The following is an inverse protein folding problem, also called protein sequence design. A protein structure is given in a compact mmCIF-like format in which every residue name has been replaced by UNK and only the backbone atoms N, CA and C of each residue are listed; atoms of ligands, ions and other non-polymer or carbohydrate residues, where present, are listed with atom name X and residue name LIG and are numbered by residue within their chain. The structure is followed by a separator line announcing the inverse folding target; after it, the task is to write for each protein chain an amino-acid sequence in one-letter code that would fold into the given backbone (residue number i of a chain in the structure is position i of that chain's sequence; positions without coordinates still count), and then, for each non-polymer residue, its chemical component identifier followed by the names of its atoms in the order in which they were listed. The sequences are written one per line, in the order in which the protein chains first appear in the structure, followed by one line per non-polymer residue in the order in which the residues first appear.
data_IF_338996755336
#
_entry.id   IF_338996755336
#
_cell.length_a   1.000
_cell.length_b   1.000
_cell.length_c   1.000
_cell.angle_alpha   90.00
_cell.angle_beta   90.00
_cell.angle_gamma   90.00
#
_symmetry.space_group_name_H-M   'P 1'
#
loop_
_entity.id
_entity.type
_entity.pdbx_description
1 polymer ?
#
# COMPACT_ATOMS: atom_id res chain seq x y z
N UNK A 1 5.28 -17.41 7.75
CA UNK A 1 3.64 -17.81 7.53
C UNK A 1 3.07 -17.45 8.35
N UNK A 2 2.69 -17.59 9.60
CA UNK A 2 2.00 -16.93 10.31
C UNK A 2 1.33 -15.75 10.46
N UNK A 3 1.94 -14.68 9.91
CA UNK A 3 1.29 -13.67 9.77
C UNK A 3 0.69 -13.38 8.20
N UNK A 4 0.79 -14.61 7.49
CA UNK A 4 0.68 -14.31 5.22
C UNK A 4 -0.22 -15.61 5.60
N UNK A 5 -0.60 -16.31 5.94
CA UNK A 5 -1.32 -17.43 5.76
C UNK A 5 -2.07 -18.09 6.81
N UNK A 6 -3.76 -17.73 6.68
CA UNK A 6 -4.71 -17.98 7.76
C UNK A 6 -5.13 -19.31 7.33
N UNK A 7 -6.02 -20.18 7.69
CA UNK A 7 -6.98 -21.48 7.44
C UNK A 7 -8.37 -20.45 7.45
N UNK A 8 -9.05 -21.32 6.81
CA UNK A 8 -10.25 -21.40 6.75
C UNK A 8 -10.95 -19.77 6.48
N UNK A 9 -10.58 -18.76 7.06
CA UNK A 9 -11.03 -17.56 7.59
C UNK A 9 -9.51 -16.16 7.88
N UNK A 10 -9.96 -15.18 7.34
CA UNK A 10 -8.95 -14.21 8.12
C UNK A 10 -9.33 -13.63 9.09
N UNK A 11 -8.30 -13.59 10.33
CA UNK A 11 -8.74 -13.86 11.69
C UNK A 11 -8.95 -12.35 12.14
N UNK A 12 -9.39 -11.61 13.12
CA UNK A 12 -9.30 -10.33 13.75
C UNK A 12 -7.87 -10.38 14.02
N UNK A 13 -7.23 -9.53 13.91
CA UNK A 13 -6.02 -8.76 14.09
C UNK A 13 -5.97 -7.99 15.41
N UNK A 14 -5.43 -8.47 16.86
CA UNK A 14 -5.18 -7.51 17.61
C UNK A 14 -4.19 -6.60 17.24
N UNK A 15 -3.64 -5.39 17.79
CA UNK A 15 -2.51 -4.35 18.02
C UNK A 15 -1.51 -5.19 17.94
N UNK A 16 -1.33 -6.00 19.39
CA UNK A 16 -0.31 -7.24 19.29
C UNK A 16 0.27 -8.02 18.55
N UNK A 17 -0.73 -8.85 17.36
CA UNK A 17 -0.76 -9.30 16.75
C UNK A 17 0.10 -8.67 15.66
N UNK A 18 -0.59 -7.34 15.52
CA UNK A 18 -0.10 -6.50 14.33
C UNK A 18 1.39 -6.06 14.47
N UNK A 19 1.37 -5.48 15.74
CA UNK A 19 2.97 -5.32 16.11
C UNK A 19 3.83 -6.62 16.11
N UNK A 20 3.86 -7.31 16.59
CA UNK A 20 4.71 -8.92 16.22
C UNK A 20 5.03 -9.00 15.01
N UNK A 21 3.95 -8.71 13.57
CA UNK A 21 3.91 -8.92 12.16
C UNK A 21 4.68 -8.25 12.22
N UNK A 22 5.15 -6.50 12.24
CA UNK A 22 5.77 -5.46 11.58
C UNK A 22 7.09 -6.06 12.27
N UNK A 23 7.36 -5.55 13.56
CA UNK A 23 8.86 -6.34 14.09
C UNK A 23 9.33 -7.87 13.48
N UNK A 24 8.58 -8.90 13.22
CA UNK A 24 9.27 -9.79 12.40
C UNK A 24 9.60 -9.54 10.66
N UNK A 25 8.83 -8.39 10.50
CA UNK A 25 9.04 -7.70 8.69
C UNK A 25 10.64 -7.27 9.09
N UNK A 26 10.69 -6.41 9.89
CA UNK A 26 11.47 -5.12 10.28
C UNK A 26 12.71 -5.78 10.68
N UNK A 27 12.63 -6.65 11.39
CA UNK A 27 13.87 -7.05 11.71
C UNK A 27 14.73 -8.35 10.97
N UNK A 28 13.64 -9.15 10.35
CA UNK A 28 14.11 -9.69 8.90
C UNK A 28 15.08 -9.24 7.97
N UNK A 29 13.85 -8.09 7.70
CA UNK A 29 14.62 -7.14 6.62
C UNK A 29 16.27 -6.30 6.71
N UNK A 30 16.20 -5.69 8.51
CA UNK A 30 17.40 -5.07 9.08
C UNK A 30 18.59 -6.14 8.70
N UNK A 31 18.56 -7.74 9.28
CA UNK A 31 19.44 -8.84 9.33
C UNK A 31 19.77 -9.32 8.14
N UNK A 32 19.39 -8.64 7.07
CA UNK A 32 19.79 -8.72 5.51
C UNK A 32 19.89 -7.65 4.77
N UNK A 33 20.43 -6.48 5.69
CA UNK A 33 20.66 -5.30 5.34
C UNK A 33 20.06 -4.86 4.30
N UNK A 34 18.46 -4.93 4.01
CA UNK A 34 18.25 -4.74 2.58
C UNK A 34 18.17 -3.58 2.00
N UNK A 35 17.41 -2.78 2.53
CA UNK A 35 17.23 -1.05 2.16
C UNK A 35 18.75 -0.52 2.31
N UNK A 36 19.54 -1.09 3.39
CA UNK A 36 20.79 -0.34 3.04
C UNK A 36 21.39 -0.57 2.61
N UNK A 37 21.82 -1.43 1.70
CA UNK A 37 22.67 -2.46 0.72
C UNK A 37 22.21 -1.79 -0.51
N UNK A 38 20.86 -1.52 -0.82
CA UNK A 38 20.52 -1.11 -1.96
C UNK A 38 20.28 0.71 -2.01
N UNK A 39 20.72 1.26 -0.76
CA UNK A 39 20.11 2.28 -0.45
C UNK A 39 18.87 3.03 -1.35
N UNK A 40 17.77 1.98 -0.93
CA UNK A 40 16.08 1.87 -1.05
C UNK A 40 15.23 2.71 -0.10
N UNK A 41 15.50 3.83 0.52
CA UNK A 41 15.31 4.81 1.18
C UNK A 41 14.27 5.41 0.50
N UNK A 42 12.75 4.95 0.77
CA UNK A 42 12.19 6.36 0.17
C UNK A 42 12.12 7.68 0.84
N UNK A 43 12.53 8.75 -0.11
CA UNK A 43 12.49 10.66 0.80
C UNK A 43 10.84 10.56 1.05
N UNK A 44 10.72 11.30 2.23
CA UNK A 44 9.91 12.26 2.51
C UNK A 44 9.14 13.13 1.58
N UNK A 45 8.03 12.93 1.39
CA UNK A 45 7.98 14.83 1.02
C UNK A 45 8.21 15.71 1.25
N UNK A 46 8.40 16.75 0.28
CA UNK A 46 8.77 17.93 1.13
C UNK A 46 7.76 18.59 1.88
N UNK A 47 8.22 19.19 2.96
CA UNK A 47 7.34 20.13 4.07
C UNK A 47 6.56 18.83 4.87
N UNK A 48 6.42 17.56 5.19
CA UNK A 48 5.58 16.72 5.34
C UNK A 48 5.41 16.53 7.11
N UNK A 49 7.27 16.02 7.31
CA UNK A 49 7.92 16.32 8.69
C UNK A 49 9.70 15.93 8.76
N UNK A 50 9.79 16.22 9.91
CA UNK A 50 11.29 15.40 10.15
C UNK A 50 11.68 14.47 9.98
N UNK A 51 13.10 13.99 8.50
CA UNK A 51 13.28 12.57 9.10
C UNK A 51 14.16 11.86 10.30
N UNK A 52 13.62 11.00 10.48
CA UNK A 52 14.05 10.84 11.68
C UNK A 52 14.28 9.10 11.69
N UNK A 53 14.34 8.57 10.34
CA UNK A 53 15.01 7.55 10.31
C UNK A 53 16.32 7.18 9.59
N UNK A 54 17.35 6.64 9.68
CA UNK A 54 19.07 6.66 8.85
C UNK A 54 18.09 4.83 8.52
N UNK A 55 19.32 4.44 7.62
CA UNK A 55 19.62 3.39 6.97
C UNK A 55 19.88 2.05 8.39
N UNK A 56 20.13 2.48 9.13
CA UNK A 56 19.88 1.72 10.76
C UNK A 56 18.65 1.60 11.29
N UNK A 57 18.04 1.79 11.16
CA UNK A 57 16.42 2.05 11.84
C UNK A 57 15.12 2.10 10.66
N UNK A 58 15.81 2.00 9.67
CA UNK A 58 14.65 2.07 8.07
C UNK A 58 14.66 0.75 7.88
N UNK A 59 13.33 0.09 8.30
CA UNK A 59 12.88 -1.18 7.75
C UNK A 59 11.48 -1.16 7.00
N UNK A 60 11.31 -2.02 6.89
CA UNK A 60 10.06 -2.98 5.45
C UNK A 60 8.41 -2.19 5.99
N UNK A 61 8.49 -2.06 7.38
CA UNK A 61 6.69 -0.92 8.12
C UNK A 61 7.10 0.40 7.90
N UNK A 62 8.34 1.10 8.14
CA UNK A 62 8.23 3.17 7.75
C UNK A 62 8.25 2.58 5.88
N UNK A 63 8.68 1.45 5.48
CA UNK A 63 9.26 1.80 3.93
C UNK A 63 7.70 1.35 3.58
N UNK A 64 6.59 0.56 3.70
CA UNK A 64 5.32 0.12 3.02
C UNK A 64 4.22 1.39 3.76
N UNK A 65 4.62 2.56 5.39
CA UNK A 65 3.92 3.51 5.10
C UNK A 65 4.09 4.62 4.67
N UNK A 66 5.73 4.59 4.19
CA UNK A 66 6.09 6.10 2.69
C UNK A 66 5.32 5.45 1.91
N UNK A 67 4.84 4.17 1.28
CA UNK A 67 4.25 4.38 -0.18
C UNK A 67 2.90 4.26 -0.56
N UNK A 68 2.53 3.92 1.36
CA UNK A 68 1.08 4.45 1.37
C UNK A 68 0.63 5.87 1.65
N UNK A 69 1.26 6.11 2.82
CA UNK A 69 1.27 7.94 2.76
C UNK A 69 1.06 8.85 2.18
N UNK A 70 2.38 8.29 1.09
CA UNK A 70 2.35 9.22 0.16
C UNK A 70 1.71 8.86 -1.26
N UNK A 71 0.87 9.05 -0.95
CA UNK A 71 -0.24 8.44 -2.43
C UNK A 71 -0.84 9.39 -3.56
N UNK A 72 -0.84 8.94 -4.75
CA UNK A 72 -0.88 9.91 -5.96
C UNK A 72 -1.91 11.13 -5.52
N UNK A 73 -1.60 12.46 -5.88
CA UNK A 73 -2.44 13.41 -5.10
C UNK A 73 -3.68 13.21 -6.21
N UNK A 74 -4.39 12.43 -6.96
CA UNK A 74 -5.23 12.90 -7.97
C UNK A 74 -5.53 11.37 -8.46
N UNK A 75 -6.28 10.68 -7.51
CA UNK A 75 -6.91 9.23 -7.58
C UNK A 75 -7.96 8.92 -8.59
N UNK A 76 -8.61 10.29 -9.07
CA UNK A 76 -9.59 11.11 -10.10
C UNK A 76 -8.70 10.68 -12.01
N UNK A 77 -7.56 10.73 -11.96
CA UNK A 77 -7.03 10.64 -13.25
C UNK A 77 -6.62 9.08 -13.47
N UNK A 78 -6.43 8.67 -12.60
CA UNK A 78 -6.71 6.85 -12.55
C UNK A 78 -7.75 5.95 -13.13
N UNK A 79 -8.75 6.97 -12.10
CA UNK A 79 -10.19 6.61 -12.49
C UNK A 79 -10.90 6.84 -14.03
N UNK A 80 -10.56 8.40 -14.94
CA UNK A 80 -10.75 8.48 -15.56
C UNK A 80 -10.24 7.58 -16.69
N UNK A 81 -8.55 7.70 -16.57
CA UNK A 81 -8.17 6.61 -17.58
C UNK A 81 -8.73 4.96 -17.61
N UNK A 82 -9.22 4.71 -16.76
CA UNK A 82 -10.39 3.28 -16.85
C UNK A 82 -11.63 3.54 -17.25
N UNK A 83 -12.00 4.71 -16.72
CA UNK A 83 -13.46 4.42 -17.87
C UNK A 83 -13.06 4.92 -19.35
N UNK A 84 -11.81 5.84 -19.85
CA UNK A 84 -11.60 5.94 -21.09
C UNK A 84 -11.68 4.50 -21.95
N UNK A 85 -11.65 3.08 -21.11
CA UNK A 85 -11.36 2.08 -21.47
C UNK A 85 -13.06 1.37 -21.37
N UNK A 86 -13.12 1.84 -21.23
CA UNK A 86 -15.23 1.40 -20.67
C UNK A 86 -15.68 0.37 -19.15
N UNK A 87 -14.34 1.09 -18.50
CA UNK A 87 -14.52 0.26 -16.82
C UNK A 87 -14.96 1.27 -16.06
N UNK A 88 -16.13 1.08 -16.05
CA UNK A 88 -16.58 2.13 -14.99
C UNK A 88 -17.07 1.72 -13.68
N UNK A 89 -16.15 2.22 -12.26
CA UNK A 89 -16.14 1.79 -11.46
C UNK A 89 -16.87 2.52 -10.70
N UNK A 90 -17.15 3.86 -10.41
CA UNK A 90 -17.73 4.24 -9.22
C UNK A 90 -19.25 5.11 -9.45
N UNK A 91 -19.38 4.78 -10.80
CA UNK A 91 -20.95 4.94 -11.40
C UNK A 91 -22.01 3.44 -11.52
N UNK A 92 -22.88 3.94 -10.47
CA UNK A 92 -23.99 2.71 -10.87
C UNK A 92 -24.54 2.97 -12.04
N UNK A 93 -24.41 2.35 -13.31
CA UNK A 93 -25.20 2.56 -14.50
C UNK A 93 -26.87 2.06 -14.05
N UNK A 94 -27.38 2.52 -14.07
CA UNK A 94 -29.02 2.51 -14.12
C UNK A 94 -28.61 2.40 -15.69
N UNK A 95 -29.17 0.94 -16.03
CA UNK A 95 -29.16 0.69 -17.43
C UNK A 95 -30.17 0.70 -18.23
N UNK A 96 -30.08 1.80 -18.74
CA UNK A 96 -30.94 2.10 -19.90
C UNK A 96 -30.74 1.25 -20.88
N UNK A 97 -30.58 0.23 -21.55
CA UNK A 97 -30.85 -0.43 -22.62
C UNK A 97 -32.25 -0.36 -23.14
N UNK A 98 -31.81 0.42 -24.05
CA UNK A 98 -33.19 1.15 -24.92
C UNK A 98 -32.39 1.84 -26.05
N UNK A 99 -32.62 1.08 -27.22
CA UNK A 99 -32.49 0.98 -28.81
C UNK A 99 -31.05 0.62 -29.57
N UNK A 100 -30.84 -0.48 -29.45
CA UNK A 100 -30.09 -1.00 -31.33
C UNK A 100 -30.98 -1.12 -31.95
N UNK A 101 -31.95 -1.10 -32.43
CA UNK A 101 -32.69 -1.76 -33.85
C UNK A 101 -31.62 -0.91 -34.96
N UNK A 102 -30.85 -1.71 -35.60
CA UNK A 102 -31.07 -1.53 -37.22
C UNK A 102 -29.79 -2.76 -37.74
#
# INVERSE_FOLDING_TARGET
MEFTLFEDEYPELDDGAVSRAMSAMDDGYLAQDYYRGQRAKIPLEKGARKETYTYDSYSWTEHICRKWGQWHMKPKELLNLLEERGFFITEERTRKDGSRSR
#
